data_IF_253917039970
#
_entry.id   IF_253917039970
#
_cell.length_a   1.000
_cell.length_b   1.000
_cell.length_c   1.000
_cell.angle_alpha   90.00
_cell.angle_beta   90.00
_cell.angle_gamma   90.00
#
_symmetry.space_group_name_H-M   'P 1'
#
loop_
_entity.id
_entity.type
_entity.pdbx_description
1 polymer ?
#
# COMPACT_ATOMS: atom_id res chain seq x y z
N UNK A 1 -8.35 8.03 -25.60
CA UNK A 1 -7.31 7.16 -25.99
C UNK A 1 -7.22 6.23 -25.02
N UNK A 2 -7.47 5.19 -25.71
CA UNK A 2 -7.98 3.34 -25.04
C UNK A 2 -6.19 3.10 -23.89
N UNK A 3 -6.48 2.87 -23.38
CA UNK A 3 -4.93 2.43 -22.26
C UNK A 3 -4.51 0.62 -22.63
N UNK A 4 -3.06 0.65 -22.60
CA UNK A 4 -2.88 -1.35 -23.66
C UNK A 4 -3.43 -1.98 -22.17
N UNK A 5 -3.65 -3.13 -22.27
CA UNK A 5 -4.39 -4.18 -22.03
C UNK A 5 -3.91 -4.79 -20.79
N UNK A 6 -2.36 -4.35 -20.85
CA UNK A 6 -1.18 -5.02 -19.59
C UNK A 6 -1.45 -3.56 -18.56
N UNK A 7 -2.12 -2.31 -19.05
CA UNK A 7 -1.96 -1.07 -17.85
C UNK A 7 -3.57 -1.37 -17.26
N UNK A 8 -4.31 -2.20 -17.27
CA UNK A 8 -5.86 -1.95 -17.09
C UNK A 8 -5.95 -2.39 -15.72
N UNK A 9 -4.99 -3.31 -15.68
CA UNK A 9 -5.31 -4.46 -14.05
C UNK A 9 -3.95 -3.12 -13.12
N UNK A 10 -3.52 -2.80 -13.12
CA UNK A 10 -1.88 -2.38 -12.11
C UNK A 10 -1.57 -1.34 -13.43
N UNK A 11 -0.66 -0.45 -12.41
CA UNK A 11 0.54 0.57 -12.31
C UNK A 11 1.60 -0.08 -12.53
N UNK A 12 2.01 0.60 -13.57
CA UNK A 12 3.76 0.44 -13.81
C UNK A 12 4.39 1.00 -12.33
N UNK A 13 5.76 0.31 -11.95
CA UNK A 13 6.63 0.67 -11.07
C UNK A 13 6.82 2.18 -11.44
N UNK A 14 7.48 2.52 -12.33
CA UNK A 14 7.58 3.35 -12.69
C UNK A 14 6.73 4.98 -12.46
N UNK A 15 5.23 4.63 -12.68
CA UNK A 15 4.46 5.56 -13.11
C UNK A 15 3.99 5.60 -11.52
N UNK A 16 4.14 4.50 -10.10
CA UNK A 16 3.88 4.99 -8.83
C UNK A 16 5.38 5.56 -8.65
N UNK A 17 6.83 5.30 -8.77
CA UNK A 17 7.54 6.41 -8.14
C UNK A 17 7.12 7.81 -8.87
N UNK A 18 6.86 8.19 -10.12
CA UNK A 18 6.38 9.06 -10.80
C UNK A 18 4.77 9.83 -9.57
N UNK A 19 4.03 9.34 -8.91
CA UNK A 19 3.17 10.01 -8.41
C UNK A 19 3.78 9.84 -7.01
N UNK A 20 4.79 9.45 -6.54
CA UNK A 20 5.53 9.47 -5.36
C UNK A 20 6.15 11.08 -5.25
N UNK A 21 7.14 11.33 -6.55
CA UNK A 21 7.56 12.29 -7.13
C UNK A 21 7.01 13.48 -6.16
N UNK A 22 5.59 13.60 -6.69
CA UNK A 22 4.70 14.59 -6.35
C UNK A 22 4.84 14.94 -4.40
N UNK A 23 5.16 14.24 -3.97
CA UNK A 23 4.94 14.47 -2.67
C UNK A 23 5.85 15.58 -1.64
N UNK A 24 5.37 16.25 -0.93
CA UNK A 24 6.50 17.22 -0.68
C UNK A 24 7.38 17.33 0.60
N UNK A 25 8.53 17.13 0.81
CA UNK A 25 9.90 17.26 1.05
C UNK A 25 10.38 18.57 2.09
N UNK A 26 10.88 18.50 2.90
CA UNK A 26 11.99 19.96 3.44
C UNK A 26 13.42 19.52 2.82
N UNK A 27 13.95 20.64 2.04
CA UNK A 27 15.23 20.51 1.47
C UNK A 27 15.91 22.05 2.66
N UNK A 28 16.92 21.97 2.90
CA UNK A 28 18.04 23.12 2.71
C UNK A 28 18.60 24.11 2.13
N UNK A 29 18.42 25.02 1.23
CA UNK A 29 19.07 25.37 0.35
C UNK A 29 20.73 25.31 0.44
N UNK A 30 21.78 25.52 -0.27
CA UNK A 30 22.67 26.29 -0.45
C UNK A 30 23.03 27.36 -0.87
N UNK A 31 22.65 27.82 -1.55
CA UNK A 31 22.63 29.39 -2.48
C UNK A 31 20.79 29.75 -2.14
N UNK A 32 20.63 31.12 -2.62
CA UNK A 32 19.53 32.14 -2.60
C UNK A 32 19.39 31.07 -3.59
N UNK A 33 17.49 30.98 -4.21
CA UNK A 33 16.75 30.40 -5.63
C UNK A 33 15.52 31.21 -5.70
N UNK A 34 15.77 32.31 -6.91
CA UNK A 34 15.17 33.01 -6.49
C UNK A 34 13.38 32.46 -7.31
N UNK A 35 12.46 32.99 -7.28
CA UNK A 35 11.08 32.73 -7.35
C UNK A 35 11.33 32.14 -8.67
N UNK A 36 10.31 30.44 -8.96
CA UNK A 36 10.27 30.29 -10.42
C UNK A 36 8.70 29.73 -10.44
N UNK A 37 8.10 30.79 -11.19
CA UNK A 37 6.67 30.51 -11.79
C UNK A 37 6.76 29.12 -12.31
N UNK A 38 6.08 28.28 -11.99
CA UNK A 38 5.43 26.79 -13.07
C UNK A 38 4.10 27.19 -13.44
N UNK A 39 3.94 25.61 -13.60
CA UNK A 39 2.60 25.69 -14.54
C UNK A 39 1.56 25.16 -13.83
N UNK A 40 2.22 24.65 -12.55
CA UNK A 40 1.55 24.22 -11.70
C UNK A 40 1.77 24.81 -10.01
N UNK A 41 2.23 26.16 -10.24
CA UNK A 41 2.12 26.72 -9.10
C UNK A 41 3.66 27.56 -9.31
N UNK A 42 3.57 28.60 -8.27
CA UNK A 42 5.12 29.10 -7.74
C UNK A 42 5.80 28.44 -6.87
N UNK A 43 7.39 28.58 -7.11
CA UNK A 43 7.88 27.85 -6.46
C UNK A 43 8.41 29.11 -5.67
N UNK A 44 8.02 29.45 -4.44
CA UNK A 44 8.54 30.99 -3.55
C UNK A 44 10.43 30.96 -3.10
N UNK A 45 10.55 31.97 -3.61
CA UNK A 45 12.00 32.17 -3.01
C UNK A 45 12.63 31.57 -2.09
N UNK A 46 13.67 30.93 -2.57
CA UNK A 46 14.11 30.39 -0.98
C UNK A 46 15.59 30.54 -0.38
N UNK A 47 16.04 31.18 0.53
CA UNK A 47 17.21 31.38 1.24
C UNK A 47 17.97 30.81 2.22
N UNK A 48 19.18 30.71 2.29
CA UNK A 48 20.19 29.46 3.07
C UNK A 48 20.13 30.31 4.44
N UNK A 49 20.18 29.56 5.47
CA UNK A 49 19.80 28.22 5.80
C UNK A 49 18.24 28.15 5.95
N UNK A 50 17.44 28.35 5.81
CA UNK A 50 15.88 28.02 6.10
C UNK A 50 15.71 26.94 5.16
N UNK A 51 14.54 25.99 6.08
CA UNK A 51 14.20 25.34 5.47
C UNK A 51 13.19 25.58 4.47
N UNK A 52 12.93 24.96 3.54
CA UNK A 52 11.80 24.97 2.01
C UNK A 52 10.89 23.99 1.99
N UNK A 53 9.67 23.55 2.03
CA UNK A 53 9.10 22.49 1.54
C UNK A 53 8.98 22.59 -0.16
N UNK A 54 9.08 21.44 -0.72
CA UNK A 54 8.98 21.40 -2.22
C UNK A 54 8.59 20.04 -2.73
N UNK A 55 8.15 20.02 -3.91
CA UNK A 55 7.84 18.76 -4.53
C UNK A 55 9.03 17.89 -4.33
N UNK A 56 9.38 16.22 -4.12
CA UNK A 56 10.36 15.73 -4.22
C UNK A 56 10.99 15.82 -5.53
N UNK A 57 10.29 15.63 -6.68
CA UNK A 57 10.88 16.07 -7.73
C UNK A 57 12.00 16.76 -8.32
N UNK A 58 11.65 18.35 -7.46
CA UNK A 58 12.01 19.45 -7.49
C UNK A 58 13.75 19.73 -6.70
N UNK A 59 13.53 18.84 -5.21
CA UNK A 59 14.61 18.57 -4.31
C UNK A 59 15.68 17.84 -4.98
N UNK A 60 14.79 16.34 -5.61
CA UNK A 60 16.04 15.09 -6.28
C UNK A 60 16.78 16.25 -7.23
N UNK A 61 16.02 16.97 -8.19
CA UNK A 61 17.10 17.85 -9.30
C UNK A 61 17.54 18.93 -8.47
N UNK A 62 17.34 19.87 -7.88
CA UNK A 62 18.36 20.51 -6.98
C UNK A 62 19.71 19.84 -6.12
N UNK A 63 19.97 19.28 -5.49
CA UNK A 63 20.40 17.90 -4.60
C UNK A 63 21.59 17.65 -6.32
N UNK A 64 21.04 17.30 -7.12
CA UNK A 64 21.98 16.59 -7.97
C UNK A 64 22.43 17.95 -8.82
N UNK A 65 22.37 19.00 -8.54
CA UNK A 65 22.98 20.45 -9.31
C UNK A 65 23.40 20.52 -7.89
N UNK A 66 23.25 20.31 -6.64
CA UNK A 66 24.41 20.03 -5.49
C UNK A 66 23.81 21.87 -4.67
N UNK A 67 22.50 22.29 -5.34
CA UNK A 67 22.27 23.73 -4.67
C UNK A 67 21.73 23.55 -3.84
N UNK A 68 20.88 22.40 -3.36
CA UNK A 68 20.41 21.92 -1.96
C UNK A 68 20.80 20.68 -1.41
N UNK A 69 20.66 20.48 0.22
CA UNK A 69 20.56 19.26 0.81
C UNK A 69 19.55 18.78 1.66
N UNK A 70 18.73 17.58 1.24
CA UNK A 70 17.53 16.98 1.03
C UNK A 70 17.33 16.71 2.99
N UNK A 71 16.30 17.16 3.64
CA UNK A 71 16.46 16.94 4.76
C UNK A 71 15.76 15.51 4.80
N UNK A 72 16.36 14.05 5.30
CA UNK A 72 14.99 13.08 5.29
C UNK A 72 14.07 12.94 6.54
N UNK A 73 12.73 12.85 6.06
CA UNK A 73 11.86 12.52 6.33
C UNK A 73 11.86 11.77 7.33
N UNK A 74 10.76 12.67 8.56
CA UNK A 74 11.41 11.56 10.04
C UNK A 74 11.09 10.51 10.30
N UNK A 75 10.09 9.70 9.53
CA UNK A 75 9.63 8.62 9.55
C UNK A 75 10.97 7.65 8.92
N UNK A 76 12.10 7.99 8.09
CA UNK A 76 13.01 7.27 7.14
C UNK A 76 14.43 7.28 8.31
N UNK A 77 14.01 7.74 9.82
CA UNK A 77 14.95 7.69 10.81
C UNK A 77 15.14 5.91 11.22
N UNK A 78 16.28 5.47 11.67
CA UNK A 78 16.79 4.35 11.85
C UNK A 78 16.07 3.55 12.92
N UNK A 79 16.23 4.33 14.11
CA UNK A 79 14.97 4.06 15.21
C UNK A 79 13.58 3.95 15.24
N UNK A 80 12.82 4.82 14.33
CA UNK A 80 11.52 4.46 13.62
C UNK A 80 11.51 3.85 13.22
N UNK A 81 12.01 2.98 11.67
CA UNK A 81 12.25 2.05 11.47
C UNK A 81 12.71 0.68 12.01
N UNK A 82 13.35 0.19 12.84
CA UNK A 82 13.17 -0.85 13.72
C UNK A 82 12.36 -1.05 14.70
N UNK A 83 11.44 0.11 15.39
CA UNK A 83 10.66 0.00 15.57
C UNK A 83 8.92 -0.43 15.53
N UNK A 84 9.26 0.27 13.68
CA UNK A 84 8.03 -0.30 13.10
C UNK A 84 8.14 -1.76 12.23
N UNK A 85 9.43 -2.40 12.21
CA UNK A 85 9.96 -3.82 11.68
C UNK A 85 9.60 -4.31 13.17
N UNK A 86 10.34 -4.16 14.51
CA UNK A 86 9.59 -4.64 16.11
C UNK A 86 8.40 -5.30 16.06
N UNK A 87 7.18 -4.11 15.45
CA UNK A 87 6.12 -4.51 15.56
C UNK A 87 5.60 -4.94 14.57
N UNK A 88 5.94 -5.01 13.15
CA UNK A 88 5.94 -6.24 12.08
C UNK A 88 5.91 -7.39 12.65
N UNK A 89 6.78 -7.70 12.98
CA UNK A 89 7.37 -9.06 13.17
C UNK A 89 6.56 -9.69 14.94
N UNK A 90 6.03 -8.80 15.52
CA UNK A 90 5.53 -8.93 16.88
C UNK A 90 3.95 -9.46 16.61
N UNK A 91 4.11 -11.00 17.14
CA UNK A 91 3.14 -12.01 17.05
C UNK A 91 2.04 -11.66 18.33
N UNK A 92 0.45 -11.88 18.21
CA UNK A 92 -0.40 -11.57 19.61
C UNK A 92 -0.12 -12.88 20.06
N UNK A 93 -0.41 -12.89 21.31
CA UNK A 93 -0.62 -14.34 22.32
C UNK A 93 -0.98 -15.12 21.55
N UNK A 94 -2.59 -15.15 21.10
CA UNK A 94 -2.90 -16.30 19.77
C UNK A 94 -1.64 -16.61 18.99
N UNK A 95 -0.54 -16.49 18.58
CA UNK A 95 0.00 -16.62 17.44
C UNK A 95 -0.19 -16.01 16.24
N UNK A 96 -1.13 -15.37 16.17
CA UNK A 96 -1.84 -14.74 14.91
C UNK A 96 -0.76 -13.49 15.09
N UNK A 97 -0.35 -13.04 13.42
CA UNK A 97 0.27 -12.14 13.11
C UNK A 97 -0.49 -10.66 13.89
N UNK A 98 -0.13 -9.68 14.09
CA UNK A 98 -0.45 -8.49 14.37
C UNK A 98 -0.95 -8.01 13.40
N UNK A 99 -1.46 -6.94 13.16
CA UNK A 99 -1.62 -6.05 11.59
C UNK A 99 -0.80 -5.77 11.45
N UNK A 100 -0.94 -4.87 9.81
CA UNK A 100 0.54 -4.15 9.56
C UNK A 100 0.42 -3.22 10.18
N UNK A 101 1.44 -2.86 10.11
CA UNK A 101 1.92 -1.68 11.14
C UNK A 101 2.08 0.15 10.37
N UNK A 102 1.60 1.04 10.79
CA UNK A 102 1.39 2.37 10.08
C UNK A 102 2.50 2.32 9.61
N UNK A 103 2.48 2.63 8.50
CA UNK A 103 3.18 3.94 7.32
C UNK A 103 2.70 4.51 6.05
N UNK A 104 3.88 5.67 6.15
CA UNK A 104 3.05 6.54 4.82
C UNK A 104 3.38 5.57 3.91
N UNK A 105 1.58 5.81 3.34
CA UNK A 105 1.10 5.24 1.44
C UNK A 105 2.71 5.51 0.89
N UNK A 106 3.07 6.12 0.71
CA UNK A 106 4.30 5.79 -0.65
C UNK A 106 5.93 5.87 0.33
N UNK A 107 5.73 4.87 1.29
CA UNK A 107 7.05 4.67 2.07
C UNK A 107 8.19 4.30 1.05
N UNK A 108 7.98 3.25 0.20
CA UNK A 108 9.03 2.42 -0.17
C UNK A 108 9.00 3.22 -1.98
N UNK A 109 8.54 3.34 -2.48
CA UNK A 109 8.96 4.75 -3.79
C UNK A 109 9.94 6.00 -3.36
N UNK A 110 9.06 6.32 -2.10
CA UNK A 110 10.49 7.77 -1.32
C UNK A 110 10.91 7.25 -1.27
N UNK A 111 11.88 6.01 -0.42
CA UNK A 111 13.08 5.73 -0.08
C UNK A 111 13.89 5.21 -1.19
N UNK A 112 13.44 4.60 -2.30
CA UNK A 112 14.00 4.26 -3.43
C UNK A 112 14.60 5.67 -3.75
N UNK A 113 13.69 6.79 -4.31
CA UNK A 113 13.91 7.64 -4.40
C UNK A 113 14.86 9.07 -4.28
N UNK A 114 14.81 8.91 -2.94
CA UNK A 114 15.44 9.55 -1.82
C UNK A 114 17.29 9.02 -1.87
N UNK A 115 17.60 7.43 -1.46
CA UNK A 115 18.45 6.82 -1.58
C UNK A 115 19.37 6.77 -2.70
N UNK A 116 18.65 6.57 -3.84
CA UNK A 116 19.10 6.70 -5.12
C UNK A 116 20.26 8.03 -4.92
N UNK A 117 19.80 9.06 -4.97
CA UNK A 117 20.02 10.37 -5.21
C UNK A 117 20.86 10.73 -3.97
N UNK A 118 20.58 10.86 -2.59
CA UNK A 118 20.61 11.97 -1.58
C UNK A 118 20.91 10.82 -0.63
N UNK A 119 21.93 9.63 -0.43
CA UNK A 119 22.56 8.74 0.12
C UNK A 119 23.19 9.24 1.52
N UNK A 120 23.81 10.26 0.66
CA UNK A 120 25.24 11.11 1.78
C UNK A 120 24.10 12.10 2.80
N UNK A 121 23.40 12.57 2.33
CA UNK A 121 22.76 13.11 3.56
C UNK A 121 22.10 12.04 4.79
N UNK A 122 21.64 11.40 4.36
CA UNK A 122 20.89 10.31 5.63
C UNK A 122 21.98 9.91 6.33
N UNK A 123 21.56 9.98 7.98
CA UNK A 123 22.86 9.27 9.17
C UNK A 123 22.08 8.04 8.81
N UNK A 124 23.34 7.24 8.36
CA UNK A 124 23.54 5.47 8.87
C UNK A 124 22.52 5.09 7.47
N UNK A 125 22.87 5.57 6.63
CA UNK A 125 22.29 5.23 5.09
C UNK A 125 22.17 3.42 5.02
N UNK A 126 23.46 3.05 5.10
CA UNK A 126 23.53 1.29 5.13
C UNK A 126 22.87 0.92 5.84
N UNK A 127 22.37 0.82 7.23
CA UNK A 127 21.35 0.73 8.28
C UNK A 127 20.11 0.72 7.63
N UNK A 128 19.38 2.15 7.41
CA UNK A 128 17.96 2.40 6.97
C UNK A 128 17.93 1.65 5.29
N UNK A 129 18.75 1.38 4.51
CA UNK A 129 18.86 0.56 3.28
C UNK A 129 18.36 -1.23 4.35
N UNK A 130 18.85 -1.58 5.04
CA UNK A 130 18.39 -2.85 5.56
C UNK A 130 17.25 -2.83 5.85
N UNK A 131 17.02 -2.03 7.17
CA UNK A 131 15.75 -2.03 7.85
C UNK A 131 14.70 -1.80 7.05
N UNK A 132 14.41 -0.88 5.96
CA UNK A 132 13.71 -1.27 4.63
C UNK A 132 13.59 -2.37 3.74
N UNK A 133 14.91 -2.76 3.51
CA UNK A 133 14.21 -4.20 3.04
C UNK A 133 14.07 -5.13 3.89
N UNK A 134 14.40 -5.43 5.23
CA UNK A 134 13.85 -6.11 6.18
C UNK A 134 12.29 -6.11 6.54
N UNK A 135 11.99 -4.80 6.51
CA UNK A 135 10.11 -4.89 6.51
C UNK A 135 9.84 -4.96 5.59
N UNK A 136 10.12 -4.63 4.31
CA UNK A 136 8.89 -5.05 2.98
C UNK A 136 9.08 -6.61 3.48
N UNK A 137 10.57 -7.33 3.40
CA UNK A 137 10.46 -9.07 3.36
C UNK A 137 9.70 -9.55 4.38
N UNK A 138 9.34 -8.82 5.75
CA UNK A 138 8.22 -8.99 6.71
C UNK A 138 6.94 -9.07 6.59
N UNK A 139 6.26 -7.79 5.76
CA UNK A 139 5.40 -7.48 5.19
C UNK A 139 5.12 -8.13 4.20
N UNK A 140 5.33 -8.45 3.07
CA UNK A 140 5.40 -9.44 2.31
C UNK A 140 5.06 -10.78 2.58
N UNK A 141 5.87 -11.21 3.63
CA UNK A 141 5.61 -12.54 4.32
C UNK A 141 4.18 -12.73 4.57
N UNK A 142 4.13 -11.78 5.63
CA UNK A 142 2.79 -11.34 6.21
C UNK A 142 1.68 -11.47 5.48
N UNK A 143 1.65 -10.90 4.24
CA UNK A 143 1.10 -10.62 3.16
C UNK A 143 0.55 -11.81 1.98
N UNK A 144 1.18 -12.89 2.08
CA UNK A 144 1.09 -14.15 1.75
C UNK A 144 0.81 -15.44 3.02
N UNK A 145 0.72 -14.54 3.94
CA UNK A 145 0.05 -15.99 5.22
C UNK A 145 -1.88 -15.58 4.99
N UNK A 146 -1.70 -14.10 5.18
CA UNK A 146 -3.12 -13.48 4.63
C UNK A 146 -3.90 -14.09 3.92
N UNK A 147 -3.01 -14.64 2.73
CA UNK A 147 -3.66 -15.14 1.32
C UNK A 147 -4.09 -16.65 1.89
N UNK A 148 -3.68 -17.16 2.68
CA UNK A 148 -4.15 -18.65 3.17
C UNK A 148 -5.74 -18.44 4.13
N UNK A 149 -5.83 -17.66 4.61
CA UNK A 149 -7.12 -16.92 5.44
C UNK A 149 -8.00 -16.10 5.08
N UNK A 150 -7.88 -15.98 3.53
CA UNK A 150 -9.24 -15.69 2.35
C UNK A 150 -10.33 -15.97 2.95
N UNK A 151 -11.49 -15.10 3.20
CA UNK A 151 -12.72 -15.23 3.16
C UNK A 151 -13.57 -14.95 2.18
N UNK A 152 -14.82 -15.36 2.09
CA UNK A 152 -15.52 -14.67 0.53
C UNK A 152 -15.59 -13.62 0.67
N UNK A 153 -16.24 -12.81 1.34
CA UNK A 153 -16.93 -11.60 1.61
C UNK A 153 -16.17 -10.16 2.04
N UNK A 154 -15.11 -10.31 2.97
CA UNK A 154 -14.69 -9.12 3.85
C UNK A 154 -13.15 -9.58 3.83
N UNK A 155 -12.50 -8.40 3.12
CA UNK A 155 -10.86 -8.48 3.51
C UNK A 155 -10.51 -7.07 3.92
N UNK A 156 -9.95 -7.08 5.16
CA UNK A 156 -9.52 -5.59 6.30
C UNK A 156 -8.00 -5.52 5.66
N UNK A 157 -7.40 -4.75 4.68
CA UNK A 157 -6.11 -4.33 4.11
C UNK A 157 -6.25 -2.80 4.89
N UNK A 158 -5.76 -2.85 6.13
CA UNK A 158 -5.31 -1.17 7.14
C UNK A 158 -3.88 -1.38 6.34
N UNK A 159 -3.72 0.08 6.26
CA UNK A 159 -2.04 0.40 6.70
C UNK A 159 -1.00 0.00 5.37
N UNK A 160 -2.01 -0.51 4.29
CA UNK A 160 -0.70 -1.01 3.51
C UNK A 160 -0.14 0.06 2.11
N UNK A 161 0.78 -0.34 1.96
CA UNK A 161 1.82 1.14 0.93
C UNK A 161 1.10 0.88 -0.21
N UNK A 162 1.34 1.65 -1.53
CA UNK A 162 0.63 2.06 -2.43
C UNK A 162 1.60 0.69 -3.39
N UNK A 163 2.73 0.78 -3.38
CA UNK A 163 3.41 -0.73 -3.63
C UNK A 163 2.94 -1.66 -3.31
N UNK A 164 2.81 -1.99 -2.01
CA UNK A 164 2.37 -3.19 -1.82
C UNK A 164 0.99 -3.23 -2.44
N UNK A 165 -0.04 -2.37 -2.14
CA UNK A 165 -1.12 -2.67 -3.12
C UNK A 165 -1.29 -3.31 -4.24
N UNK A 166 0.08 -2.64 -5.04
CA UNK A 166 -0.22 -2.57 -6.23
C UNK A 166 0.25 -4.17 -6.70
N UNK A 167 1.29 -4.47 -5.75
CA UNK A 167 1.75 -6.23 -6.67
C UNK A 167 0.93 -6.85 -5.64
N UNK A 168 0.02 -6.25 -4.83
CA UNK A 168 -0.51 -7.97 -4.19
C UNK A 168 -2.43 -7.91 -4.73
N UNK A 169 -2.81 -6.64 -5.35
CA UNK A 169 -3.91 -6.33 -6.15
C UNK A 169 -4.36 -7.43 -7.39
N UNK A 170 -3.90 -7.82 -8.35
CA UNK A 170 -3.82 -8.57 -9.41
C UNK A 170 -4.29 -10.00 -9.19
N UNK A 171 -3.35 -10.52 -8.64
CA UNK A 171 -3.68 -11.83 -7.36
C UNK A 171 -4.76 -12.16 -6.55
N UNK A 172 -4.94 -11.01 -5.62
CA UNK A 172 -6.17 -10.64 -4.66
C UNK A 172 -7.17 -10.32 -5.28
N UNK A 173 -7.48 -9.32 -6.30
CA UNK A 173 -8.91 -9.27 -7.12
C UNK A 173 -9.18 -10.72 -7.60
N UNK A 174 -8.94 -11.23 -8.57
CA UNK A 174 -8.52 -12.45 -9.46
C UNK A 174 -9.56 -13.90 -8.55
N UNK A 175 -8.35 -13.90 -7.07
CA UNK A 175 -8.98 -14.85 -6.48
C UNK A 175 -10.23 -15.09 -5.69
N UNK A 176 -10.65 -13.79 -5.67
CA UNK A 176 -11.92 -13.45 -4.78
C UNK A 176 -13.03 -13.40 -6.19
N UNK A 177 -12.84 -12.93 -6.94
CA UNK A 177 -13.60 -12.58 -7.95
C UNK A 177 -14.09 -14.34 -8.64
N UNK A 178 -12.82 -15.48 -8.32
CA UNK A 178 -13.58 -16.73 -8.37
C UNK A 178 -13.93 -17.79 -7.36
N UNK A 179 -13.37 -17.21 -5.89
CA UNK A 179 -14.12 -17.21 -4.78
C UNK A 179 -15.53 -17.41 -5.07
N UNK A 180 -16.14 -16.05 -5.01
CA UNK A 180 -17.41 -15.67 -5.68
C UNK A 180 -18.37 -16.04 -6.32
N UNK A 181 -17.37 -16.82 -7.69
CA UNK A 181 -18.26 -17.17 -8.71
C UNK A 181 -18.79 -19.09 -8.18
N UNK A 182 -17.37 -19.32 -7.02
CA UNK A 182 -18.06 -20.37 -6.94
C UNK A 182 -18.82 -20.76 -5.47
N UNK A 183 -18.73 -19.74 -4.87
CA UNK A 183 -19.93 -19.62 -3.77
C UNK A 183 -21.52 -19.10 -4.21
N UNK A 184 -21.49 -18.74 -5.31
CA UNK A 184 -22.67 -18.14 -6.30
C UNK A 184 -22.88 -19.52 -6.92
N UNK A 185 -22.27 -20.26 -7.59
CA UNK A 185 -22.68 -21.04 -7.96
C UNK A 185 -23.09 -22.34 -7.38
N UNK A 186 -22.72 -22.38 -6.37
CA UNK A 186 -22.88 -23.57 -4.96
C UNK A 186 -24.60 -23.17 -4.36
N UNK A 187 -24.73 -21.80 -4.79
CA UNK A 187 -26.17 -21.13 -3.82
C UNK A 187 -27.40 -21.72 -5.04
N UNK A 188 -26.80 -21.72 -6.93
CA UNK A 188 -28.35 -22.34 -7.39
C UNK A 188 -27.50 -23.68 -7.51
N UNK A 189 -27.36 -24.21 -6.64
CA UNK A 189 -27.33 -25.91 -6.74
C UNK A 189 -28.02 -26.48 -5.67
N UNK A 190 -28.62 -25.96 -4.49
CA UNK A 190 -29.51 -26.45 -3.87
C UNK A 190 -30.98 -25.88 -3.96
N UNK A 191 -31.30 -26.57 -4.90
CA UNK A 191 -32.75 -26.94 -4.81
C UNK A 191 -33.63 -26.60 -3.78
N UNK A 192 -34.71 -25.36 -3.82
CA UNK A 192 -35.58 -25.65 -2.82
C UNK A 192 -36.88 -26.96 -2.61
N UNK A 193 -36.15 -27.48 -1.69
CA UNK A 193 -36.59 -29.53 -1.47
C UNK A 193 -37.68 -29.18 -0.33
N UNK A 194 -37.97 -27.90 -0.23
CA UNK A 194 -39.25 -27.83 1.04
C UNK A 194 -40.46 -27.38 -0.13
N UNK A 195 -41.18 -27.65 -1.25
CA UNK A 195 -42.19 -27.37 -1.62
C UNK A 195 -43.05 -28.41 -1.99
N UNK A 196 -43.05 -30.07 -1.29
CA UNK A 196 -43.39 -31.20 -2.09
C UNK A 196 -44.31 -31.79 -0.74
N UNK A 197 -44.65 -31.05 -0.03
CA UNK A 197 -45.16 -31.77 1.17
C UNK A 197 -46.77 -30.97 1.42
N UNK A 198 -47.36 -30.56 0.49
CA UNK A 198 -48.55 -29.85 0.67
C UNK A 198 -49.82 -30.79 0.38
N UNK A 199 -49.43 -31.97 -0.33
CA UNK A 199 -51.01 -32.69 -0.84
C UNK A 199 -50.36 -34.09 -0.19
N UNK A 200 -50.50 -34.28 0.77
CA UNK A 200 -50.82 -35.80 1.32
C UNK A 200 -51.77 -35.45 2.22
N UNK A 201 -53.62 -35.75 2.23
CA UNK A 201 -54.35 -36.52 2.77
C UNK A 201 -55.57 -35.89 3.85
N UNK A 202 -56.35 -35.29 2.61
CA UNK A 202 -57.46 -34.67 3.53
C UNK A 202 -58.26 -36.50 2.61
N UNK A 203 -58.49 -37.31 3.13
CA UNK A 203 -59.70 -38.14 3.57
C UNK A 203 -59.77 -39.10 4.86
N UNK A 204 -60.19 -38.86 5.06
CA UNK A 204 -61.26 -40.04 6.05
C UNK A 204 -62.34 -39.88 7.18
N UNK A 205 -63.45 -39.47 5.87
CA UNK A 205 -64.90 -39.28 6.96
C UNK A 205 -64.96 -40.87 7.01
N UNK A 206 -66.14 -40.63 8.42
CA UNK A 206 -66.98 -41.66 8.39
C UNK A 206 -66.90 -42.82 9.32
N UNK A 207 -67.96 -42.96 10.12
CA UNK A 207 -69.15 -43.98 11.02
C UNK A 207 -68.35 -44.81 12.02
N UNK A 208 -68.73 -44.96 13.31
CA UNK A 208 -69.49 -45.52 13.72
C UNK A 208 -70.03 -45.94 15.43
N UNK A 209 -70.82 -45.33 15.62
CA UNK A 209 -71.64 -45.30 16.97
C UNK A 209 -70.69 -45.42 18.87
#
# INVERSE_FOLDING_TARGET
MALPAHLTETFMPAEIAFMAEQQLVEIVPRQQLEQLPLIGGTVSRMRPPQRAQVPLWLALLLKRQRRATLVPPDWMASEWLQARLDEEVKTDAEGQPSGFSKLPLRWLEMSDLILDVAEDDIPESNLVKRLLRDLREARQAKARDGLEVLEDRILHLDNLGLMEVNELRPLFAKTMDMLRQLTETKAEDEPADDDLMADAGSQSDDDSD
#
